data_IF_336099514843
#
_entry.id   IF_336099514843
#
_cell.length_a   1.000
_cell.length_b   1.000
_cell.length_c   1.000
_cell.angle_alpha   90.00
_cell.angle_beta   90.00
_cell.angle_gamma   90.00
#
_symmetry.space_group_name_H-M   'P 1'
#
loop_
_entity.id
_entity.type
_entity.pdbx_description
1 polymer ?
#
# COMPACT_ATOMS: atom_id res chain seq x y z
N UNK A 1 5.15 -61.15 -77.88
CA UNK A 1 5.18 -62.23 -77.11
C UNK A 1 5.80 -61.09 -75.81
N UNK A 2 4.92 -61.00 -75.07
CA UNK A 2 5.29 -60.07 -73.79
C UNK A 2 5.66 -61.15 -72.58
N UNK A 3 7.27 -60.66 -72.76
CA UNK A 3 8.10 -60.96 -71.32
C UNK A 3 7.99 -59.96 -70.10
N UNK A 4 7.63 -60.55 -68.56
CA UNK A 4 7.56 -59.70 -67.47
C UNK A 4 8.68 -60.21 -67.05
N UNK A 5 9.53 -59.00 -66.45
CA UNK A 5 10.46 -59.71 -65.13
C UNK A 5 10.26 -57.97 -64.37
N UNK A 6 10.26 -58.51 -63.05
CA UNK A 6 10.11 -57.28 -62.21
C UNK A 6 11.96 -56.70 -61.85
N UNK A 7 11.54 -55.47 -61.51
CA UNK A 7 12.57 -55.40 -59.68
C UNK A 7 12.34 -53.60 -59.80
N UNK A 8 12.12 -53.06 -59.03
CA UNK A 8 12.46 -51.76 -58.31
C UNK A 8 12.08 -51.12 -57.40
N UNK A 9 11.77 -51.52 -56.03
CA UNK A 9 11.08 -50.64 -55.15
C UNK A 9 11.67 -49.47 -54.94
N UNK A 10 11.88 -48.43 -54.42
CA UNK A 10 12.04 -47.48 -53.62
C UNK A 10 10.91 -46.67 -53.47
N UNK A 11 9.97 -47.25 -52.01
CA UNK A 11 9.50 -45.72 -51.01
C UNK A 11 10.37 -44.74 -51.23
N UNK A 12 9.65 -43.82 -50.74
CA UNK A 12 10.53 -42.25 -50.50
C UNK A 12 8.89 -41.20 -49.82
N UNK A 13 8.42 -41.89 -48.57
CA UNK A 13 7.64 -40.71 -48.19
C UNK A 13 8.36 -40.20 -46.73
N UNK A 14 8.48 -38.76 -47.39
CA UNK A 14 9.30 -38.20 -46.80
C UNK A 14 8.58 -37.75 -45.55
N UNK A 15 8.46 -38.19 -43.96
CA UNK A 15 7.51 -37.81 -43.17
C UNK A 15 8.66 -36.81 -42.28
N UNK A 16 8.24 -35.98 -42.64
CA UNK A 16 9.05 -34.50 -41.63
C UNK A 16 8.44 -34.70 -40.42
N UNK A 17 9.47 -35.26 -39.49
CA UNK A 17 9.18 -35.39 -38.08
C UNK A 17 9.22 -33.91 -37.55
N UNK A 18 8.34 -33.38 -37.03
CA UNK A 18 8.15 -32.34 -36.59
C UNK A 18 8.30 -32.87 -34.70
N UNK A 19 9.87 -32.30 -34.30
CA UNK A 19 9.79 -32.26 -32.87
C UNK A 19 8.92 -31.98 -32.06
N UNK A 20 8.61 -31.94 -30.97
CA UNK A 20 7.59 -31.44 -29.99
C UNK A 20 8.60 -30.35 -28.90
N UNK A 21 8.32 -28.94 -29.76
CA UNK A 21 8.75 -27.95 -28.91
C UNK A 21 9.20 -28.43 -27.17
N UNK A 22 10.36 -28.06 -26.78
CA UNK A 22 10.24 -28.56 -25.06
C UNK A 22 9.19 -27.52 -24.44
N UNK A 23 8.50 -28.32 -23.80
CA UNK A 23 7.57 -26.96 -22.93
C UNK A 23 8.26 -26.27 -21.79
N UNK A 24 8.19 -25.43 -21.70
CA UNK A 24 8.74 -24.10 -21.27
C UNK A 24 8.36 -24.41 -19.43
N UNK A 25 9.34 -24.88 -18.06
CA UNK A 25 9.23 -25.55 -17.03
C UNK A 25 7.90 -24.30 -16.25
N UNK A 26 6.78 -25.25 -15.39
CA UNK A 26 5.66 -23.85 -15.27
C UNK A 26 6.46 -22.87 -14.70
N UNK A 27 6.22 -21.56 -14.06
CA UNK A 27 6.40 -20.61 -13.30
C UNK A 27 6.27 -21.20 -11.82
N UNK A 28 6.81 -20.96 -10.84
CA UNK A 28 7.03 -20.98 -8.81
C UNK A 28 5.23 -20.48 -9.01
N UNK A 29 4.68 -20.95 -8.41
CA UNK A 29 3.12 -20.41 -7.63
C UNK A 29 3.95 -18.79 -7.07
N UNK A 30 3.14 -17.83 -7.84
CA UNK A 30 3.26 -16.78 -6.59
C UNK A 30 3.02 -16.41 -5.53
N UNK A 31 4.07 -16.63 -4.58
CA UNK A 31 3.48 -16.69 -3.25
C UNK A 31 2.72 -15.68 -2.43
N UNK A 32 1.71 -16.10 -1.87
CA UNK A 32 0.36 -14.84 -1.30
C UNK A 32 1.07 -13.85 -0.96
N UNK A 33 1.58 -12.37 -1.53
CA UNK A 33 2.43 -11.53 -1.37
C UNK A 33 1.24 -10.95 -0.34
N UNK A 34 1.57 -11.14 1.46
CA UNK A 34 0.62 -10.43 2.70
C UNK A 34 0.79 -9.13 2.64
N UNK A 35 -0.32 -9.10 2.63
CA UNK A 35 -0.61 -6.99 2.28
C UNK A 35 0.32 -6.70 3.49
N UNK A 36 1.68 -5.66 3.31
CA UNK A 36 2.25 -5.19 4.02
C UNK A 36 1.42 -4.11 4.65
N UNK A 37 0.27 -4.35 5.41
CA UNK A 37 -0.15 -3.33 6.45
C UNK A 37 0.68 -2.52 7.18
N UNK A 38 -0.11 -0.95 7.57
CA UNK A 38 1.40 -0.24 8.82
C UNK A 38 -0.04 -0.03 9.65
N UNK A 39 0.12 0.09 11.49
CA UNK A 39 -0.43 1.00 11.66
C UNK A 39 -0.22 2.11 12.31
N UNK A 40 -0.74 3.49 12.22
CA UNK A 40 -0.41 4.79 12.06
C UNK A 40 -1.30 5.01 13.79
N UNK A 41 -0.12 5.61 14.39
CA UNK A 41 -0.60 6.58 15.60
C UNK A 41 -0.08 7.95 15.26
N UNK A 42 -1.04 8.71 16.01
CA UNK A 42 -1.02 9.82 16.29
C UNK A 42 -1.23 10.51 17.73
N UNK A 43 -0.52 10.80 18.37
CA UNK A 43 -0.18 10.95 19.72
C UNK A 43 -0.44 12.57 20.09
N UNK A 44 -1.17 13.45 20.63
CA UNK A 44 -1.10 14.69 21.08
C UNK A 44 -1.57 15.00 22.56
N UNK A 45 -0.61 16.09 23.04
CA UNK A 45 -0.58 16.36 24.24
C UNK A 45 -1.26 18.16 24.03
N UNK A 46 -2.05 18.41 24.91
CA UNK A 46 -1.83 20.28 25.07
C UNK A 46 -1.35 20.70 26.50
N UNK A 47 -0.50 21.75 26.44
CA UNK A 47 0.13 21.38 27.82
C UNK A 47 0.66 20.92 28.79
N UNK A 48 1.69 19.86 28.16
CA UNK A 48 2.09 18.84 28.24
C UNK A 48 0.88 17.49 29.24
N UNK A 49 -0.57 17.89 29.26
CA UNK A 49 -1.06 16.31 29.67
C UNK A 49 -1.54 15.97 28.22
N UNK A 50 -1.99 14.32 28.28
CA UNK A 50 -2.73 14.13 26.93
C UNK A 50 -4.06 14.64 26.44
N UNK A 51 -4.25 14.82 24.92
CA UNK A 51 -5.66 16.09 24.84
C UNK A 51 -6.59 14.97 24.19
N UNK A 52 -7.53 14.50 24.83
CA UNK A 52 -8.79 13.65 24.32
C UNK A 52 -9.76 14.61 23.63
N UNK A 53 -10.35 14.22 22.77
CA UNK A 53 -11.69 14.65 21.92
C UNK A 53 -11.25 15.31 20.43
N UNK A 54 -10.22 15.33 20.49
CA UNK A 54 -9.37 16.24 19.27
C UNK A 54 -10.37 15.43 17.90
N UNK A 55 -10.40 16.11 16.96
CA UNK A 55 -10.64 15.91 15.91
C UNK A 55 -9.56 15.20 14.99
N UNK A 56 -8.89 14.08 14.38
CA UNK A 56 -7.70 13.57 13.72
C UNK A 56 -8.28 12.55 12.40
N UNK A 57 -8.73 13.32 11.04
CA UNK A 57 -8.74 12.75 9.99
C UNK A 57 -7.56 12.32 9.50
N UNK A 58 -7.24 10.76 8.78
CA UNK A 58 -6.47 10.65 8.16
C UNK A 58 -6.98 10.92 6.69
N UNK A 59 -6.53 11.40 5.45
CA UNK A 59 -6.49 11.00 4.36
C UNK A 59 -5.34 10.19 3.22
N UNK A 60 -6.26 9.78 1.94
CA UNK A 60 -4.82 9.92 1.24
C UNK A 60 -4.58 11.20 0.48
N UNK A 61 -2.75 10.87 -0.05
CA UNK A 61 -2.38 12.19 -0.97
C UNK A 61 -2.28 11.60 -2.08
N UNK A 62 -2.51 12.25 -3.20
CA UNK A 62 -2.09 12.10 -4.22
C UNK A 62 -0.86 12.59 -4.88
N UNK A 63 -0.49 12.78 -6.31
CA UNK A 63 1.06 13.41 -6.92
C UNK A 63 1.23 14.51 -6.36
N UNK A 64 2.63 15.03 -5.88
CA UNK A 64 2.58 16.08 -5.32
C UNK A 64 2.12 16.99 -4.27
N UNK A 65 1.49 15.72 -3.16
CA UNK A 65 0.71 16.15 -1.79
C UNK A 65 -0.53 16.55 -1.88
N UNK A 66 -1.13 16.82 -2.98
CA UNK A 66 -2.41 17.11 -2.94
C UNK A 66 -3.51 16.35 -2.36
N UNK A 67 -4.16 16.43 -1.65
CA UNK A 67 -5.19 15.69 -0.63
C UNK A 67 -6.49 15.49 -1.63
N UNK A 68 -6.47 14.01 -1.88
CA UNK A 68 -7.68 13.18 -2.49
C UNK A 68 -9.19 13.56 -2.41
N UNK A 69 -10.29 13.25 -2.85
CA UNK A 69 -11.19 13.05 -2.41
C UNK A 69 -11.78 12.13 -1.14
N UNK A 70 -12.59 12.22 -0.67
CA UNK A 70 -12.77 11.88 1.01
C UNK A 70 -13.14 10.39 0.99
N UNK A 71 -13.60 10.32 -0.68
CA UNK A 71 -14.26 8.81 -1.40
C UNK A 71 -13.20 7.70 -1.20
N UNK A 72 -11.99 8.68 -1.40
CA UNK A 72 -10.62 8.00 -1.81
C UNK A 72 -9.90 7.68 -0.77
N UNK A 73 -10.76 7.53 0.53
CA UNK A 73 -9.96 7.02 1.40
C UNK A 73 -9.45 8.14 2.80
N UNK A 74 -10.76 8.79 3.32
CA UNK A 74 -10.45 9.19 4.48
C UNK A 74 -11.23 8.78 5.59
N UNK A 75 -10.39 8.68 6.60
CA UNK A 75 -11.14 8.28 8.03
C UNK A 75 -11.18 9.24 9.12
N UNK A 76 -12.08 9.48 9.52
CA UNK A 76 -12.33 10.26 10.65
C UNK A 76 -11.91 9.27 12.14
N UNK A 77 -11.02 9.67 13.29
CA UNK A 77 -11.04 9.42 14.37
C UNK A 77 -11.02 10.52 15.72
N UNK A 78 -11.51 10.17 16.72
CA UNK A 78 -11.37 11.16 17.83
C UNK A 78 -10.31 11.09 18.76
N UNK A 79 -9.31 11.50 19.45
CA UNK A 79 -8.48 11.36 20.57
C UNK A 79 -8.85 10.47 21.90
N UNK A 80 -8.88 9.69 22.20
CA UNK A 80 -8.78 9.08 23.10
C UNK A 80 -8.08 9.53 24.24
N UNK A 81 -8.58 9.41 26.14
CA UNK A 81 -8.43 9.86 27.11
C UNK A 81 -6.67 9.59 27.25
N UNK A 82 -6.16 9.01 26.62
CA UNK A 82 -4.47 9.12 26.54
C UNK A 82 -4.37 9.89 25.55
N UNK A 83 -4.62 10.55 24.11
CA UNK A 83 -4.47 11.62 23.77
C UNK A 83 -4.20 10.78 22.33
N UNK A 84 -4.32 9.47 22.06
CA UNK A 84 -4.47 8.75 20.96
C UNK A 84 -5.30 9.07 20.09
N UNK A 85 -5.40 8.43 18.63
CA UNK A 85 -5.85 8.30 17.55
C UNK A 85 -5.25 7.43 16.83
N UNK A 86 -5.50 5.79 16.56
CA UNK A 86 -4.61 4.82 16.23
C UNK A 86 -5.67 4.32 14.65
N UNK A 87 -4.89 4.03 13.45
CA UNK A 87 -5.48 3.33 12.71
C UNK A 87 -4.49 2.45 12.39
N UNK A 88 -5.52 1.09 12.01
CA UNK A 88 -4.86 -0.19 11.96
C UNK A 88 -4.78 -0.69 10.06
N UNK A 89 -4.12 -1.81 9.83
CA UNK A 89 -4.38 -2.41 8.75
C UNK A 89 -4.35 -1.42 6.91
N UNK A 90 -2.98 -0.72 7.60
CA UNK A 90 -3.32 0.86 6.33
C UNK A 90 -2.17 0.81 5.57
N UNK A 91 -2.61 0.37 4.15
CA UNK A 91 -1.96 -0.18 2.82
C UNK A 91 -1.08 1.17 2.94
N UNK A 92 0.10 0.48 1.98
CA UNK A 92 1.09 1.79 2.28
C UNK A 92 0.76 2.60 1.20
N UNK A 93 0.97 4.00 1.34
CA UNK A 93 1.05 4.90 0.39
C UNK A 93 1.36 6.48 0.51
N UNK A 94 0.94 7.05 0.31
CA UNK A 94 0.98 8.70 0.64
C UNK A 94 -0.36 9.24 1.56
N UNK A 95 -0.07 9.29 2.76
CA UNK A 95 -1.07 9.94 3.58
C UNK A 95 -1.08 10.86 4.22
N UNK A 96 -1.72 11.91 4.94
CA UNK A 96 -1.57 12.92 5.28
C UNK A 96 -3.08 12.45 6.50
N UNK A 97 -2.33 13.81 7.63
CA UNK A 97 -3.38 13.60 8.95
C UNK A 97 -3.77 15.20 8.97
N UNK A 98 -4.79 15.69 9.65
CA UNK A 98 -5.65 16.60 9.91
C UNK A 98 -5.90 16.74 11.67
N UNK A 99 -5.08 17.42 12.35
CA UNK A 99 -5.72 17.48 13.87
C UNK A 99 -6.60 18.62 13.65
N UNK A 100 -7.97 18.87 14.16
CA UNK A 100 -8.55 19.65 14.47
C UNK A 100 -9.11 19.94 15.78
N UNK A 101 -9.10 21.33 16.91
CA UNK A 101 -9.04 21.03 18.18
C UNK A 101 -10.67 22.04 17.67
N UNK A 102 -12.26 21.87 17.65
CA UNK A 102 -12.54 23.37 17.79
C UNK A 102 -12.60 24.59 19.08
N UNK A 103 -12.27 24.23 20.06
CA UNK A 103 -12.35 24.83 21.15
C UNK A 103 -11.08 26.03 20.69
N UNK A 104 -10.00 25.43 20.82
CA UNK A 104 -8.88 26.59 20.09
C UNK A 104 -8.38 27.20 18.93
N UNK A 105 -9.38 26.41 18.09
CA UNK A 105 -9.73 26.80 16.55
C UNK A 105 -8.29 26.53 15.76
N UNK A 106 -7.48 25.56 16.52
CA UNK A 106 -6.13 24.63 15.94
C UNK A 106 -6.53 23.99 14.73
N UNK A 107 -5.91 24.33 13.16
CA UNK A 107 -6.09 23.46 12.59
C UNK A 107 -4.56 22.99 11.75
N UNK A 108 -4.32 21.87 11.75
CA UNK A 108 -3.11 21.47 11.59
C UNK A 108 -3.17 20.37 10.66
N UNK A 109 -2.64 20.43 9.87
CA UNK A 109 -2.24 19.28 8.22
C UNK A 109 -1.24 19.35 8.16
N UNK A 110 -1.02 17.80 8.09
CA UNK A 110 1.02 17.14 7.64
C UNK A 110 1.01 15.93 6.89
N UNK A 111 1.11 15.99 5.99
CA UNK A 111 1.86 14.58 5.08
C UNK A 111 2.36 13.93 6.31
N UNK A 112 1.95 12.53 6.20
CA UNK A 112 2.82 11.27 6.87
C UNK A 112 4.26 10.76 6.30
N UNK A 113 5.05 12.03 6.32
CA UNK A 113 6.89 11.58 5.58
C UNK A 113 7.66 11.31 6.85
N UNK A 114 8.92 11.03 6.20
CA UNK A 114 9.85 10.39 7.44
C UNK A 114 9.92 12.07 7.81
N UNK A 115 10.37 12.95 7.23
CA UNK A 115 10.78 14.01 8.20
C UNK A 115 9.29 14.59 9.34
N UNK A 116 8.14 14.41 9.14
CA UNK A 116 7.14 14.43 10.06
C UNK A 116 7.11 13.47 11.33
N UNK A 117 7.49 12.61 11.25
CA UNK A 117 7.70 11.33 11.92
C UNK A 117 9.04 11.10 12.56
N UNK A 118 10.17 11.79 12.43
CA UNK A 118 11.69 12.63 12.95
C UNK A 118 11.29 12.65 14.09
N UNK A 119 10.54 13.52 14.28
CA UNK A 119 9.94 14.53 15.77
C UNK A 119 9.23 14.77 16.02
N UNK A 120 8.42 15.25 17.32
CA UNK A 120 7.36 15.48 17.79
C UNK A 120 7.14 17.27 17.21
N UNK A 121 5.70 17.67 16.80
CA UNK A 121 5.65 18.48 16.21
C UNK A 121 5.25 19.48 17.18
N UNK A 122 5.42 20.91 17.12
CA UNK A 122 5.28 21.57 18.37
C UNK A 122 4.18 22.81 17.74
N UNK A 123 3.18 23.08 18.30
CA UNK A 123 1.88 24.30 17.63
C UNK A 123 1.77 24.67 18.53
N UNK A 124 1.62 26.10 19.28
CA UNK A 124 1.45 26.61 20.41
C UNK A 124 1.59 25.81 21.52
N UNK A 125 0.66 25.44 21.83
CA UNK A 125 0.23 24.93 23.67
C UNK A 125 0.27 23.02 22.93
N UNK A 126 0.42 22.79 21.70
CA UNK A 126 0.21 21.53 21.44
C UNK A 126 1.66 20.52 21.06
N UNK A 127 1.62 19.29 21.47
CA UNK A 127 3.03 18.81 21.18
C UNK A 127 2.30 17.58 20.60
N UNK A 128 2.45 17.01 19.17
CA UNK A 128 2.21 16.18 18.04
C UNK A 128 3.22 15.29 17.76
N UNK A 129 2.94 13.60 17.86
CA UNK A 129 4.14 12.90 17.43
C UNK A 129 3.16 12.06 16.47
N UNK A 130 3.65 11.54 16.00
CA UNK A 130 3.28 10.48 14.57
C UNK A 130 4.14 9.19 14.55
N UNK A 131 3.65 7.95 14.28
CA UNK A 131 3.92 6.86 14.31
C UNK A 131 3.63 6.07 13.42
N UNK A 132 4.25 5.64 12.57
CA UNK A 132 4.18 4.31 11.88
C UNK A 132 4.72 2.93 12.36
N UNK A 133 3.84 1.93 12.53
CA UNK A 133 4.15 0.83 13.14
C UNK A 133 4.08 -0.44 12.20
N UNK A 134 4.92 -1.81 11.90
CA UNK A 134 4.73 -2.67 10.79
C UNK A 134 3.47 -3.37 11.88
N UNK A 135 2.71 -4.41 11.02
CA UNK A 135 1.25 -5.23 12.14
C UNK A 135 2.34 -6.12 13.31
#
# INVERSE_FOLDING_TARGET
MRLVCLIGLCFGLALAQVAPRPVPPPRPPEEPRTPQTVTLEVQVWRQGQPAAGLRVLLWRLGPGGRQLPAEMGAALRLTDSEGRARWNGLEPGHWGVQLRDPQSGLLLSVPLTADFMAAPLVVGPYRIQLGLTPP
#
